data_IF_816656957660
#
_entry.id   IF_816656957660
#
_cell.length_a   1.000
_cell.length_b   1.000
_cell.length_c   1.000
_cell.angle_alpha   90.00
_cell.angle_beta   90.00
_cell.angle_gamma   90.00
#
_symmetry.space_group_name_H-M   'P 1'
#
loop_
_entity.id
_entity.type
_entity.pdbx_description
1 polymer ?
#
# COMPACT_ATOMS: atom_id res chain seq x y z
N UNK A 1 -2.51 8.88 -12.47
CA UNK A 1 -1.08 10.09 -12.80
C UNK A 1 -1.10 10.41 -11.94
N UNK A 2 0.01 10.58 -10.47
CA UNK A 2 0.43 11.27 -9.23
C UNK A 2 1.13 12.64 -9.71
N UNK A 3 0.93 13.79 -9.06
CA UNK A 3 1.88 14.99 -9.15
C UNK A 3 3.47 15.05 -9.87
N UNK A 4 3.90 14.27 -9.99
CA UNK A 4 5.31 14.27 -9.88
C UNK A 4 5.20 13.61 -11.21
N UNK A 5 4.24 13.20 -12.23
CA UNK A 5 4.22 12.29 -13.29
C UNK A 5 4.46 11.00 -13.47
N UNK A 6 4.18 10.17 -12.36
CA UNK A 6 4.47 8.65 -12.04
C UNK A 6 3.06 7.91 -12.34
N UNK A 7 2.47 7.09 -13.05
CA UNK A 7 1.44 6.35 -13.51
C UNK A 7 1.10 5.60 -12.75
N UNK A 8 0.66 5.13 -11.71
CA UNK A 8 0.29 4.21 -10.52
C UNK A 8 -1.12 3.29 -12.03
N UNK A 9 -0.81 2.01 -11.86
CA UNK A 9 -1.94 0.87 -11.59
C UNK A 9 -2.69 0.60 -10.81
N UNK A 10 -3.92 0.45 -11.43
CA UNK A 10 -5.06 0.00 -10.42
C UNK A 10 -6.40 -1.29 -11.35
N UNK A 11 -6.79 -1.73 -10.41
CA UNK A 11 -7.60 -2.65 -10.76
C UNK A 11 -8.85 -2.13 -10.02
N UNK A 12 -10.44 -1.99 -10.37
CA UNK A 12 -11.31 -1.59 -9.86
C UNK A 12 -12.30 -2.36 -10.25
N UNK A 13 -13.01 -2.74 -9.22
CA UNK A 13 -14.61 -3.74 -9.15
C UNK A 13 -15.09 -2.48 -8.55
N UNK A 14 -16.76 -2.27 -9.22
CA UNK A 14 -17.65 -1.18 -9.20
C UNK A 14 -19.06 -1.74 -8.96
N UNK A 15 -20.06 -1.56 -8.34
CA UNK A 15 -21.40 -2.09 -8.45
C UNK A 15 -21.87 -1.11 -9.80
N UNK A 16 -22.78 -1.42 -10.31
CA UNK A 16 -23.49 -1.19 -11.63
C UNK A 16 -23.92 -0.08 -11.56
N UNK A 17 -24.54 0.27 -10.50
CA UNK A 17 -25.37 1.43 -10.43
C UNK A 17 -23.91 2.91 -10.11
N UNK A 18 -23.08 2.61 -10.18
CA UNK A 18 -21.79 3.34 -9.16
C UNK A 18 -22.13 5.19 -9.73
N UNK A 19 -21.81 5.09 -11.32
CA UNK A 19 -22.01 6.36 -11.67
C UNK A 19 -23.65 7.57 -11.61
N UNK A 20 -24.81 6.32 -11.46
CA UNK A 20 -26.09 6.60 -11.23
C UNK A 20 -26.36 7.45 -9.61
N UNK A 21 -25.39 5.86 -8.69
CA UNK A 21 -25.68 6.29 -7.61
C UNK A 21 -24.12 6.27 -6.53
N UNK A 22 -23.20 7.70 -6.89
CA UNK A 22 -21.95 7.36 -5.64
C UNK A 22 -21.96 6.70 -4.41
N UNK A 23 -21.34 5.64 -4.42
CA UNK A 23 -20.93 5.00 -3.67
C UNK A 23 -19.65 5.00 -3.03
N UNK A 24 -18.88 4.80 -1.46
CA UNK A 24 -18.16 4.80 -0.82
C UNK A 24 -16.87 3.81 -1.73
N UNK A 25 -16.00 4.79 -1.61
CA UNK A 25 -14.48 3.28 -2.00
C UNK A 25 -13.94 2.91 -0.84
N UNK A 26 -13.29 1.51 -1.39
CA UNK A 26 -12.10 0.65 -0.45
C UNK A 26 -11.10 0.51 -1.13
N UNK A 27 -9.84 1.26 -0.50
CA UNK A 27 -8.93 1.39 -1.11
C UNK A 27 -7.57 -0.30 -0.63
N UNK A 28 -7.21 -0.53 -1.51
CA UNK A 28 -6.29 -1.25 -0.92
C UNK A 28 -4.80 -1.15 -1.89
N UNK A 29 -3.54 -0.73 -1.02
CA UNK A 29 -2.49 0.21 -1.51
C UNK A 29 -1.59 -0.82 -0.69
N UNK A 30 -0.62 -1.59 -1.72
CA UNK A 30 0.25 -2.35 -1.13
C UNK A 30 1.27 -3.00 -2.12
N UNK A 31 2.46 -3.13 -2.03
CA UNK A 31 3.22 -3.80 -3.45
C UNK A 31 2.85 -5.47 -3.75
N UNK A 32 1.88 -6.33 -3.68
CA UNK A 32 1.86 -7.73 -3.49
C UNK A 32 1.19 -8.07 -5.04
N UNK A 33 1.61 -7.12 -6.07
CA UNK A 33 1.36 -7.19 -7.74
C UNK A 33 -0.50 -7.66 -7.61
N UNK A 34 -1.07 -6.78 -8.12
CA UNK A 34 -2.97 -7.07 -8.53
C UNK A 34 -2.88 -8.24 -9.42
N UNK A 35 -2.08 -8.35 -10.18
CA UNK A 35 -2.04 -9.53 -11.05
C UNK A 35 -1.59 -10.95 -10.78
N UNK A 36 -0.85 -11.15 -9.86
CA UNK A 36 0.02 -12.44 -9.72
C UNK A 36 0.05 -12.59 -8.20
N UNK A 37 0.43 -11.79 -7.52
CA UNK A 37 0.70 -11.82 -6.28
C UNK A 37 0.15 -12.25 -5.70
N UNK A 38 -1.59 -11.72 -5.54
CA UNK A 38 -2.69 -11.68 -4.83
C UNK A 38 -4.04 -11.68 -5.39
N UNK A 39 -3.81 -12.08 -6.52
CA UNK A 39 -5.35 -12.27 -7.80
C UNK A 39 -6.16 -13.07 -7.21
N UNK A 40 -5.66 -14.22 -6.63
CA UNK A 40 -6.28 -15.02 -6.36
C UNK A 40 -7.43 -14.72 -4.54
N UNK A 41 -7.29 -14.01 -4.01
CA UNK A 41 -7.28 -13.28 -2.58
C UNK A 41 -8.46 -12.02 -3.61
N UNK A 42 -7.65 -11.53 -3.99
CA UNK A 42 -8.28 -10.02 -4.45
C UNK A 42 -9.74 -10.89 -5.38
N UNK A 43 -9.60 -11.66 -6.25
CA UNK A 43 -11.25 -12.11 -6.26
C UNK A 43 -12.43 -13.07 -5.66
N UNK A 44 -11.90 -13.20 -4.68
CA UNK A 44 -13.07 -13.19 -3.60
C UNK A 44 -13.47 -12.47 -3.06
N UNK A 45 -12.38 -11.07 -2.53
CA UNK A 45 -13.02 -10.31 -1.69
C UNK A 45 -13.31 -9.16 -2.46
N UNK A 46 -12.77 -8.45 -3.17
CA UNK A 46 -13.29 -7.23 -3.90
C UNK A 46 -14.49 -7.03 -4.93
N UNK A 47 -14.77 -8.18 -5.33
CA UNK A 47 -16.04 -8.47 -5.79
C UNK A 47 -17.21 -8.43 -5.02
N UNK A 48 -16.68 -9.07 -3.53
CA UNK A 48 -17.46 -9.33 -2.59
C UNK A 48 -17.82 -7.58 -2.12
N UNK A 49 -17.04 -6.94 -1.88
CA UNK A 49 -17.68 -5.24 -1.80
C UNK A 49 -18.49 -4.73 -2.65
N UNK A 50 -17.68 -5.12 -4.02
CA UNK A 50 -18.60 -4.71 -5.22
C UNK A 50 -20.13 -5.04 -5.12
N UNK A 51 -19.93 -6.35 -4.92
CA UNK A 51 -21.96 -6.56 -4.26
C UNK A 51 -22.87 -5.83 -3.54
N UNK A 52 -21.96 -5.48 -2.28
CA UNK A 52 -22.77 -4.74 -1.26
C UNK A 52 -22.29 -3.43 -1.11
N UNK A 53 -22.43 -3.00 -2.20
CA UNK A 53 -22.43 -1.31 -2.66
C UNK A 53 -21.26 -0.37 -2.22
N UNK A 54 -20.07 -1.12 -2.15
CA UNK A 54 -18.83 -0.22 -2.43
C UNK A 54 -18.15 -0.58 -3.64
N UNK A 55 -17.35 0.76 -4.03
CA UNK A 55 -16.07 0.84 -5.16
C UNK A 55 -15.10 0.30 -4.34
N UNK A 56 -14.32 -1.12 -5.07
CA UNK A 56 -13.26 -1.43 -4.31
C UNK A 56 -12.07 -0.92 -5.48
N UNK A 57 -10.82 -0.81 -4.73
CA UNK A 57 -9.88 -0.35 -5.64
C UNK A 57 -8.52 -0.76 -5.39
N UNK A 58 -8.16 -1.49 -5.93
CA UNK A 58 -6.93 -2.00 -5.64
C UNK A 58 -5.54 -1.78 -6.78
N UNK A 59 -4.81 -1.22 -6.02
CA UNK A 59 -3.46 -0.06 -6.61
C UNK A 59 -2.10 -0.86 -6.27
N UNK A 60 -0.99 -1.28 -7.00
CA UNK A 60 0.15 -1.86 -7.42
C UNK A 60 0.61 0.02 -6.93
N UNK A 61 1.49 -0.11 -5.64
CA UNK A 61 2.31 0.83 -5.42
C UNK A 61 3.43 1.16 -6.36
N UNK A 62 4.20 2.37 -6.11
CA UNK A 62 5.16 2.86 -6.77
C UNK A 62 6.38 1.88 -7.32
N UNK A 63 6.98 1.19 -8.66
CA UNK A 63 7.70 0.78 -8.49
C UNK A 63 7.46 -1.11 -8.09
N UNK A 64 5.87 -1.49 -8.61
CA UNK A 64 5.44 -2.67 -8.28
C UNK A 64 4.48 -2.68 -9.13
N UNK A 65 4.64 -4.22 -9.70
CA UNK A 65 3.34 -4.27 -10.53
C UNK A 65 3.28 -3.90 -11.94
N UNK A 66 2.06 -3.11 -12.09
CA UNK A 66 2.44 -2.53 -13.73
C UNK A 66 2.12 -1.03 -13.08
N UNK A 67 2.49 -0.62 -11.76
CA UNK A 67 3.03 0.64 -11.62
C UNK A 67 4.80 1.48 -12.18
N UNK A 68 4.65 2.51 -12.31
CA UNK A 68 5.95 3.23 -12.87
C UNK A 68 6.93 3.34 -11.32
N UNK A 69 8.05 3.42 -11.55
CA UNK A 69 8.93 4.20 -10.68
C UNK A 69 9.73 3.09 -10.41
N UNK A 70 10.76 3.23 -8.80
CA UNK A 70 11.24 2.15 -8.06
C UNK A 70 11.25 1.95 -6.80
N UNK A 71 11.26 1.02 -5.94
CA UNK A 71 10.44 1.07 -4.81
C UNK A 71 12.13 1.24 -3.97
N UNK A 72 12.35 2.31 -3.30
CA UNK A 72 13.52 2.79 -2.55
C UNK A 72 13.43 2.03 -0.72
N UNK A 73 12.41 2.10 -0.23
CA UNK A 73 12.45 1.07 0.96
C UNK A 73 10.78 0.92 1.13
N UNK A 74 10.95 0.69 2.56
CA UNK A 74 9.86 0.20 3.10
C UNK A 74 8.75 1.49 3.85
N UNK A 75 7.59 1.58 3.46
CA UNK A 75 7.27 3.37 4.24
C UNK A 75 7.39 4.12 3.82
N UNK A 76 8.09 4.61 2.95
CA UNK A 76 8.88 5.79 2.51
C UNK A 76 7.96 7.12 2.58
N UNK A 77 8.29 8.10 2.92
CA UNK A 77 7.52 9.25 2.82
C UNK A 77 6.96 9.28 1.40
N UNK A 78 7.72 9.14 0.50
CA UNK A 78 7.23 9.24 -0.88
C UNK A 78 5.89 7.70 -1.34
N UNK A 79 5.99 6.84 -0.57
CA UNK A 79 4.81 5.87 -0.50
C UNK A 79 3.72 6.73 0.21
N UNK A 80 3.67 6.73 1.39
CA UNK A 80 2.72 8.03 2.16
C UNK A 80 2.15 9.05 1.34
N UNK A 81 3.16 9.85 0.84
CA UNK A 81 2.51 10.89 -0.19
C UNK A 81 1.85 10.37 -1.33
N UNK A 82 1.92 9.60 -2.11
CA UNK A 82 1.52 8.54 -3.18
C UNK A 82 0.30 8.07 -2.87
N UNK A 83 -0.03 7.91 -1.64
CA UNK A 83 -1.26 7.24 -0.80
C UNK A 83 -2.10 7.78 -0.89
N UNK A 84 -2.33 9.43 -0.38
CA UNK A 84 -2.58 10.48 0.00
C UNK A 84 -3.16 11.26 -1.51
N UNK A 85 -2.28 10.95 -2.08
CA UNK A 85 -3.08 11.67 -3.91
C UNK A 85 -4.16 10.58 -4.17
N UNK A 86 -3.36 9.34 -3.92
CA UNK A 86 -4.62 8.66 -4.60
C UNK A 86 -5.67 8.35 -3.80
N UNK A 87 -6.00 8.53 -2.35
CA UNK A 87 -7.06 9.10 -1.71
C UNK A 87 -8.15 10.19 -2.06
N UNK A 88 -7.37 11.10 -2.62
CA UNK A 88 -8.00 12.46 -2.85
C UNK A 88 -8.41 12.37 -4.05
N UNK A 89 -7.59 11.60 -4.99
CA UNK A 89 -7.89 11.32 -6.74
C UNK A 89 -9.08 10.56 -6.17
N UNK A 90 -9.24 9.24 -5.73
CA UNK A 90 -10.62 8.69 -5.52
C UNK A 90 -12.33 9.74 -5.24
N UNK A 91 -11.84 9.86 -4.43
CA UNK A 91 -12.82 11.14 -3.81
C UNK A 91 -13.33 11.87 -5.03
N UNK A 92 -12.59 12.33 -6.04
CA UNK A 92 -13.27 13.03 -6.75
C UNK A 92 -13.72 12.29 -8.26
N UNK A 93 -13.71 11.11 -8.10
CA UNK A 93 -14.43 9.65 -9.20
C UNK A 93 -15.70 10.32 -9.24
N UNK A 94 -16.56 10.52 -10.80
CA UNK A 94 -18.02 10.47 -10.29
C UNK A 94 -18.83 9.59 -9.32
N UNK A 95 -18.06 8.27 -10.00
CA UNK A 95 -18.25 7.14 -9.48
C UNK A 95 -18.39 7.03 -7.85
N UNK A 96 -17.60 8.18 -7.00
CA UNK A 96 -17.48 8.10 -5.57
C UNK A 96 -18.46 9.15 -5.03
N UNK A 97 -18.90 8.80 -3.74
CA UNK A 97 -19.18 9.85 -2.81
C UNK A 97 -18.32 10.15 -2.08
N UNK A 98 -17.60 10.69 -2.17
CA UNK A 98 -16.56 11.43 -1.58
C UNK A 98 -15.67 11.09 -0.49
N UNK A 99 -16.26 9.77 -0.47
CA UNK A 99 -15.83 9.06 1.21
C UNK A 99 -14.95 7.80 0.77
N UNK A 100 -13.80 7.72 1.17
CA UNK A 100 -13.06 6.63 0.85
C UNK A 100 -12.65 5.85 2.44
N UNK A 101 -12.45 4.57 2.59
CA UNK A 101 -11.90 3.39 3.10
C UNK A 101 -10.49 2.53 2.70
N UNK A 102 -9.79 2.69 3.48
CA UNK A 102 -8.49 1.82 3.48
C UNK A 102 -8.54 0.71 4.15
N UNK A 103 -7.89 -0.53 3.50
CA UNK A 103 -7.69 -1.49 4.15
C UNK A 103 -6.61 -2.07 3.32
N UNK A 104 -5.97 -3.30 4.47
CA UNK A 104 -4.72 -3.89 3.74
C UNK A 104 -4.36 -5.23 4.90
N UNK A 105 -3.65 -5.98 4.38
CA UNK A 105 -2.79 -6.55 5.21
C UNK A 105 -1.52 -6.26 5.39
N UNK A 106 -0.62 -6.45 6.22
CA UNK A 106 0.77 -7.04 6.32
C UNK A 106 1.03 -5.14 5.99
N UNK A 107 2.29 -5.23 5.16
CA UNK A 107 3.11 -3.92 4.23
C UNK A 107 0.88 -3.03 3.91
N UNK A 108 0.30 -3.58 3.73
CA UNK A 108 -0.89 -2.75 3.17
C UNK A 108 -1.53 -2.33 4.83
N UNK A 109 -1.42 -3.06 5.12
CA UNK A 109 -1.95 -2.90 6.73
C UNK A 109 -1.14 -1.76 7.31
N UNK A 110 -0.21 -1.91 7.76
CA UNK A 110 1.02 -0.70 7.69
C UNK A 110 0.31 0.58 6.83
N UNK A 111 0.77 0.19 5.87
CA UNK A 111 -0.17 2.06 5.24
C UNK A 111 -1.30 2.32 5.51
N UNK A 112 -1.95 1.31 5.67
CA UNK A 112 -3.50 1.99 6.38
C UNK A 112 -3.46 2.73 7.64
N UNK A 113 -2.53 2.12 8.15
CA UNK A 113 -2.37 3.09 9.54
C UNK A 113 -1.38 3.96 9.52
N UNK A 114 0.04 4.51 8.79
CA UNK A 114 0.49 5.68 8.32
C UNK A 114 -0.48 6.17 7.94
N UNK A 115 -1.13 5.87 6.71
CA UNK A 115 -2.26 6.82 6.19
C UNK A 115 -2.62 7.47 6.60
N UNK A 116 -3.82 6.64 7.93
CA UNK A 116 -4.30 7.31 8.76
C UNK A 116 -3.99 8.36 9.66
N UNK A 117 -2.61 8.38 10.24
CA UNK A 117 -2.01 9.16 10.66
C UNK A 117 -2.13 10.80 10.19
N UNK A 118 -1.87 10.35 9.10
CA UNK A 118 -1.82 11.99 7.70
C UNK A 118 -3.04 12.26 7.86
N UNK A 119 -4.11 12.19 8.09
CA UNK A 119 -5.16 12.47 8.73
C UNK A 119 -5.94 12.76 6.93
N UNK A 120 -6.06 12.45 5.94
CA UNK A 120 -6.13 12.85 4.79
C UNK A 120 -7.97 12.73 4.79
N UNK A 121 -8.70 14.41 4.32
CA UNK A 121 -9.99 14.15 4.57
C UNK A 121 -10.76 14.01 4.15
N UNK A 122 -10.92 12.60 3.02
CA UNK A 122 -11.67 11.83 2.36
C UNK A 122 -11.42 10.34 3.10
N UNK A 123 -10.73 10.52 3.99
CA UNK A 123 -10.41 8.99 4.40
C UNK A 123 -11.03 9.14 5.83
N UNK A 124 -12.43 7.92 5.99
CA UNK A 124 -13.30 7.77 6.92
C UNK A 124 -13.08 6.79 8.13
N UNK A 125 -12.27 5.72 7.38
CA UNK A 125 -11.98 4.07 8.21
C UNK A 125 -11.25 3.24 7.48
N UNK A 126 -10.30 2.89 8.53
CA UNK A 126 -8.98 1.78 8.26
C UNK A 126 -9.48 0.39 8.68
N UNK A 127 -9.15 -0.66 7.95
CA UNK A 127 -9.19 -2.02 8.45
C UNK A 127 -7.49 -2.66 7.99
N UNK A 128 -6.51 -2.66 9.29
CA UNK A 128 -5.45 -3.18 9.70
C UNK A 128 -5.55 -4.93 9.69
N UNK A 129 -4.90 -5.36 9.01
CA UNK A 129 -4.52 -6.73 9.22
C UNK A 129 -3.01 -7.11 9.06
N UNK A 130 -2.62 -7.79 10.21
CA UNK A 130 -1.27 -8.53 10.24
C UNK A 130 -0.17 -7.21 10.34
N UNK A 131 -0.66 -6.64 11.34
CA UNK A 131 0.29 -5.28 11.10
C UNK A 131 0.63 -4.72 12.47
N UNK A 132 1.76 -3.66 13.01
CA UNK A 132 1.67 -3.11 14.65
C UNK A 132 1.51 -1.76 14.34
N UNK A 133 2.30 -1.21 15.41
CA UNK A 133 1.96 -0.20 15.74
C UNK A 133 3.56 0.51 16.60
N UNK A 134 4.90 -0.12 15.91
CA UNK A 134 5.60 -0.22 16.26
C UNK A 134 6.78 -1.18 15.75
N UNK A 135 7.63 -0.37 14.44
CA UNK A 135 8.42 -1.55 13.80
C UNK A 135 9.33 -2.44 14.30
N UNK A 136 9.65 -2.49 15.74
CA UNK A 136 11.22 -1.98 16.11
C UNK A 136 10.82 -3.09 17.27
N UNK A 137 9.19 -2.72 17.64
CA UNK A 137 8.98 -3.77 19.11
C UNK A 137 8.39 -4.66 18.65
N UNK A 138 7.16 -4.80 17.74
CA UNK A 138 6.60 -5.89 17.50
C UNK A 138 6.49 -6.02 15.49
N UNK A 139 7.56 -6.62 14.81
CA UNK A 139 7.21 -6.21 13.24
C UNK A 139 8.42 -7.97 13.05
N UNK A 140 8.05 -7.83 12.17
CA UNK A 140 9.12 -9.01 10.83
C UNK A 140 10.52 -8.93 11.15
N UNK A 141 10.91 -7.58 11.75
CA UNK A 141 12.69 -7.26 11.51
C UNK A 141 12.71 -7.36 12.48
N UNK A 142 12.39 -6.80 13.88
CA UNK A 142 12.83 -7.20 15.31
C UNK A 142 11.75 -7.17 15.93
N UNK A 143 11.71 -7.89 17.06
CA UNK A 143 10.79 -8.32 18.42
C UNK A 143 11.15 -8.64 19.46
N UNK A 144 10.44 -7.32 20.26
CA UNK A 144 11.29 -7.43 21.75
C UNK A 144 12.75 -7.02 21.70
N UNK A 145 13.08 -6.37 20.71
CA UNK A 145 14.75 -6.22 20.45
C UNK A 145 15.48 -7.12 20.29
N UNK A 146 15.09 -8.47 19.89
CA UNK A 146 15.59 -9.54 18.95
C UNK A 146 15.72 -9.42 17.49
N UNK A 147 16.99 -9.60 16.70
CA UNK A 147 16.48 -9.31 15.56
C UNK A 147 15.72 -10.62 15.07
N UNK A 148 15.00 -10.81 13.84
CA UNK A 148 14.57 -12.05 13.80
C UNK A 148 15.07 -12.63 12.12
N UNK A 149 15.08 -13.49 12.15
CA UNK A 149 15.69 -14.48 10.75
C UNK A 149 14.74 -14.20 9.55
N UNK A 150 13.37 -13.32 9.97
CA UNK A 150 12.56 -12.98 8.77
C UNK A 150 13.22 -11.97 7.73
N UNK A 151 14.12 -11.36 8.48
CA UNK A 151 14.73 -10.23 7.62
C UNK A 151 15.27 -10.67 6.12
N UNK A 152 16.00 -12.17 5.89
CA UNK A 152 16.29 -12.47 4.78
C UNK A 152 15.24 -12.88 3.82
N UNK A 153 14.49 -13.44 4.25
CA UNK A 153 13.43 -13.81 4.18
C UNK A 153 12.77 -13.27 3.04
N UNK A 154 12.05 -12.40 3.79
CA UNK A 154 11.26 -11.09 3.71
C UNK A 154 12.04 -10.80 2.35
N UNK A 155 12.82 -9.68 2.72
CA UNK A 155 13.81 -8.43 1.54
C UNK A 155 13.73 -9.66 0.68
N UNK A 156 14.20 -11.11 0.47
CA UNK A 156 14.31 -11.74 -0.42
C UNK A 156 12.65 -11.91 -1.74
N UNK A 157 11.98 -12.13 -0.88
CA UNK A 157 10.48 -12.06 -1.30
C UNK A 157 10.45 -10.69 -1.78
N UNK A 158 10.13 -9.85 -0.98
CA UNK A 158 10.08 -8.55 -1.89
C UNK A 158 11.09 -7.76 -3.17
N UNK A 159 12.11 -8.46 -2.70
CA UNK A 159 12.89 -8.10 -4.03
C UNK A 159 12.95 -9.37 -5.35
N UNK A 160 11.95 -10.24 -5.15
CA UNK A 160 11.68 -11.44 -6.25
C UNK A 160 10.33 -10.47 -6.70
N UNK A 161 9.42 -10.10 -5.89
CA UNK A 161 8.24 -8.87 -6.33
C UNK A 161 8.41 -8.20 -6.67
N UNK A 162 9.73 -6.84 -6.95
CA UNK A 162 9.89 -5.87 -6.86
C UNK A 162 10.17 -5.73 -8.22
N UNK A 163 11.54 -6.78 -8.48
CA UNK A 163 12.25 -6.75 -9.60
C UNK A 163 11.37 -7.69 -10.91
N UNK A 164 10.59 -7.85 -10.88
CA UNK A 164 9.44 -8.58 -11.49
C UNK A 164 8.86 -7.48 -13.14
N UNK A 165 9.27 -7.86 -14.17
CA UNK A 165 8.59 -7.15 -15.23
C UNK A 165 6.84 -6.70 -15.20
N UNK A 166 6.56 -5.45 -15.53
CA UNK A 166 4.97 -5.50 -15.44
C UNK A 166 4.37 -5.79 -16.67
N UNK A 167 3.19 -6.13 -16.61
CA UNK A 167 2.21 -7.00 -17.93
C UNK A 167 2.67 -6.15 -18.89
N UNK A 168 3.03 -6.45 -20.24
CA UNK A 168 2.98 -5.82 -21.45
C UNK A 168 1.64 -5.31 -22.38
N UNK A 169 0.73 -6.44 -21.70
CA UNK A 169 -0.93 -5.99 -22.50
C UNK A 169 -1.58 -4.55 -21.52
N UNK A 170 -0.80 -4.08 -20.59
CA UNK A 170 -1.44 -3.03 -19.52
C UNK A 170 -0.46 -2.02 -19.78
N UNK A 171 0.81 -2.16 -20.25
CA UNK A 171 1.51 -0.62 -19.98
C UNK A 171 2.40 -0.54 -21.91
N UNK A 172 2.44 -1.89 -22.59
CA UNK A 172 3.07 -1.93 -24.01
C UNK A 172 3.89 -1.47 -24.05
N UNK A 173 4.38 -1.85 -24.93
CA UNK A 173 6.22 -1.77 -25.35
C UNK A 173 7.17 -1.13 -24.37
N UNK A 174 6.73 -0.24 -23.20
CA UNK A 174 7.54 0.62 -22.34
C UNK A 174 7.84 -0.78 -20.74
N UNK A 175 7.20 -2.07 -21.07
CA UNK A 175 7.80 -2.72 -20.26
C UNK A 175 9.20 -2.85 -20.26
N UNK A 176 9.71 -3.17 -21.32
CA UNK A 176 11.39 -3.73 -21.11
C UNK A 176 11.91 -2.47 -20.42
N UNK A 177 11.52 -1.42 -20.62
CA UNK A 177 12.59 -0.38 -20.09
C UNK A 177 12.07 0.09 -18.72
N UNK A 178 10.85 -0.25 -18.16
CA UNK A 178 10.37 -0.49 -16.97
C UNK A 178 10.91 -1.55 -16.55
N UNK A 179 11.08 -2.63 -17.00
CA UNK A 179 11.74 -3.61 -15.84
C UNK A 179 12.97 -3.41 -16.10
N UNK A 180 14.35 -2.98 -16.92
CA UNK A 180 15.27 -2.98 -16.77
C UNK A 180 15.61 -1.73 -15.91
N UNK A 181 14.60 -0.70 -15.41
CA UNK A 181 14.93 0.32 -14.95
C UNK A 181 14.91 -0.16 -13.17
N UNK A 182 14.06 -1.18 -12.94
CA UNK A 182 13.62 -2.06 -11.86
C UNK A 182 14.97 -2.76 -11.11
N UNK A 183 15.36 -3.30 -12.67
CA UNK A 183 16.63 -4.42 -11.86
C UNK A 183 17.96 -4.05 -11.70
N UNK A 184 17.99 -2.41 -12.18
CA UNK A 184 19.38 -1.55 -12.35
C UNK A 184 19.26 -0.79 -10.76
N UNK A 185 17.92 -0.55 -10.17
CA UNK A 185 17.49 0.50 -9.27
C UNK A 185 17.17 -0.10 -8.15
N UNK A 186 16.71 -1.58 -7.94
CA UNK A 186 15.92 -2.09 -7.08
C UNK A 186 16.92 -2.33 -6.11
N UNK A 187 16.82 -1.94 -4.71
CA UNK A 187 17.45 -2.02 -3.52
C UNK A 187 17.25 -3.64 -3.18
N UNK A 188 18.63 -3.93 -2.62
CA UNK A 188 18.15 -5.16 -1.05
C UNK A 188 17.84 -4.89 -0.08
N UNK A 189 16.99 -4.57 0.25
CA UNK A 189 16.04 -3.79 1.40
C UNK A 189 16.92 -4.55 2.60
N UNK A 190 16.88 -6.03 3.30
CA UNK A 190 18.03 -6.38 4.58
C UNK A 190 18.93 -5.28 4.72
N UNK A 191 19.48 -5.15 3.20
CA UNK A 191 20.98 -4.27 3.69
C UNK A 191 20.85 -2.47 4.40
N UNK A 192 19.68 -2.25 4.30
CA UNK A 192 19.50 -0.95 4.88
C UNK A 192 18.97 -1.10 6.53
N UNK A 193 18.25 -2.74 6.31
CA UNK A 193 17.68 -2.77 7.97
C UNK A 193 18.48 -3.51 8.70
N UNK A 194 19.37 -3.68 8.13
CA UNK A 194 20.42 -4.52 8.84
C UNK A 194 21.55 -3.60 9.40
N UNK A 195 21.49 -1.98 9.35
CA UNK A 195 22.37 -1.10 9.41
C UNK A 195 21.88 -0.32 10.83
N UNK A 196 20.44 -0.56 11.19
CA UNK A 196 19.04 -0.10 12.09
C UNK A 196 19.11 -1.39 13.04
N UNK A 197 20.40 -1.84 13.67
CA UNK A 197 20.37 -2.51 14.80
C UNK A 197 19.59 -2.20 15.93
N UNK A 198 19.34 -1.06 16.27
CA UNK A 198 18.68 -0.33 17.52
C UNK A 198 17.15 0.82 17.14
N UNK A 199 16.18 0.71 17.92
CA UNK A 199 15.17 1.60 17.65
C UNK A 199 15.84 3.06 17.63
N UNK A 200 15.92 3.32 16.80
CA UNK A 200 16.84 4.62 15.81
C UNK A 200 15.52 5.17 14.84
N UNK A 201 15.83 6.41 14.81
CA UNK A 201 14.93 7.51 13.61
C UNK A 201 13.88 6.28 12.57
N UNK A 202 15.15 5.73 12.17
CA UNK A 202 14.86 4.52 10.48
C UNK A 202 13.03 4.03 11.25
N UNK A 203 13.77 3.41 12.49
CA UNK A 203 12.40 2.48 12.81
C UNK A 203 11.20 3.16 13.48
N UNK A 204 11.82 4.78 13.99
CA UNK A 204 10.37 5.30 14.07
C UNK A 204 9.71 6.18 13.47
N UNK A 205 9.95 5.73 12.39
CA UNK A 205 9.53 6.52 10.90
C UNK A 205 8.69 5.04 10.44
N UNK A 206 7.30 5.26 10.27
CA UNK A 206 6.05 4.46 10.24
C UNK A 206 6.21 3.52 11.68
N UNK A 207 6.63 3.79 12.25
CA UNK A 207 5.67 3.59 13.76
C UNK A 207 5.11 4.21 14.35
N UNK A 208 3.28 4.33 14.00
CA UNK A 208 2.63 5.03 14.37
C UNK A 208 2.44 5.47 16.48
N UNK A 209 2.85 4.78 16.57
CA UNK A 209 3.06 4.53 18.62
C UNK A 209 4.02 5.74 18.61
N UNK A 210 4.79 6.53 18.01
CA UNK A 210 5.26 7.75 18.08
C UNK A 210 4.42 8.90 18.22
N UNK A 211 3.36 8.90 17.42
CA UNK A 211 2.44 9.95 17.53
C UNK A 211 0.78 9.53 18.12
N UNK A 212 0.71 8.97 19.41
CA UNK A 212 -1.06 8.54 19.75
C UNK A 212 -1.66 9.72 19.48
N UNK A 213 -1.81 10.78 19.04
CA UNK A 213 -2.59 12.04 19.18
C UNK A 213 -3.17 11.87 18.23
N UNK A 214 -2.55 11.65 17.01
CA UNK A 214 -3.11 11.63 15.16
C UNK A 214 -3.97 10.84 15.37
N UNK A 215 -4.01 9.66 15.72
CA UNK A 215 -5.31 8.35 15.89
C UNK A 215 -5.99 8.52 17.14
N UNK A 216 -6.10 9.40 17.92
CA UNK A 216 -7.55 9.74 18.50
C UNK A 216 -8.70 10.39 17.82
N UNK A 217 -8.23 10.72 16.99
CA UNK A 217 -9.29 11.42 16.23
C UNK A 217 -10.09 10.52 15.11
N UNK A 218 -9.73 8.93 15.05
CA UNK A 218 -9.56 8.24 14.49
C UNK A 218 -10.54 7.02 15.34
N UNK A 219 -12.12 7.30 14.98
CA UNK A 219 -12.98 6.06 15.49
C UNK A 219 -12.69 5.03 14.94
N UNK A 220 -11.94 4.23 16.00
CA UNK A 220 -12.03 2.52 15.72
C UNK A 220 -13.83 2.17 16.40
N UNK A 221 -14.41 1.92 15.20
CA UNK A 221 -15.66 0.99 15.42
C UNK A 221 -15.12 -0.43 16.05
N UNK A 222 -14.61 -0.78 16.84
CA UNK A 222 -14.57 -2.28 17.53
C UNK A 222 -16.15 -2.82 17.85
N UNK A 223 -16.25 -3.86 16.75
CA UNK A 223 -17.74 -4.77 16.70
C UNK A 223 -16.94 -5.90 17.44
#
# INVERSE_FOLDING_TARGET
ILSDGCRLSARTWMPENAYDSPVPVILEYLPYRKRDGTIARDELTHPYFAKNGYASVRVDIRGNGDSQGTMADEYTPQELSDAVEVIYWLAKQPWCSGTVGMMGISWGGFNALQVAALQPKPLKAIITLCSTVDRYADDIHYKGGCLLNENLGWGSTMWAYSSRPPDPDLVGDSWRDMWRERLEAEPFLPIEWLKHQRRDDYWKHGSVCEDSVSYTHLRAHET
#
